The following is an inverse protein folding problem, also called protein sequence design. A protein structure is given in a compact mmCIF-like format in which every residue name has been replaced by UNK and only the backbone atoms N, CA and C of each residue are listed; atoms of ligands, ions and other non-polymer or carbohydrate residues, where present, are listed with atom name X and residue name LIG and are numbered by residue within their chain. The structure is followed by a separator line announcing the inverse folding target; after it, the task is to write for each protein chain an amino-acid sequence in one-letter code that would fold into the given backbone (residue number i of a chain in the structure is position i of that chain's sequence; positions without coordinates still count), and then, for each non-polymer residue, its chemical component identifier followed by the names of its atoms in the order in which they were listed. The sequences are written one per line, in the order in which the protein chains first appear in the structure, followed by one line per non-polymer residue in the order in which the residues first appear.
data_IF_877511632090
#
_entry.id   IF_877511632090
#
_cell.length_a   1.000
_cell.length_b   1.000
_cell.length_c   1.000
_cell.angle_alpha   90.00
_cell.angle_beta   90.00
_cell.angle_gamma   90.00
#
_symmetry.space_group_name_H-M   'P 1'
#
loop_
_entity.id
_entity.type
_entity.pdbx_description
1 polymer ?
#
# COMPACT_ATOMS: atom_id res chain seq x y z
N UNK A 1 13.09 -23.49 62.36
CA UNK A 1 13.68 -22.25 62.99
C UNK A 1 14.84 -21.54 62.60
N UNK A 2 14.97 -21.20 61.46
CA UNK A 2 16.98 -20.11 60.93
C UNK A 2 16.79 -19.15 61.53
N UNK A 3 17.89 -19.04 62.14
CA UNK A 3 18.14 -17.36 62.08
C UNK A 3 18.32 -16.37 61.42
N UNK A 4 18.52 -15.16 61.87
CA UNK A 4 18.45 -13.62 61.15
C UNK A 4 19.95 -13.54 60.92
N UNK A 5 20.38 -13.88 59.17
CA UNK A 5 21.60 -12.84 59.21
C UNK A 5 21.74 -11.11 59.45
N UNK A 6 22.66 -11.12 60.26
CA UNK A 6 22.93 -9.52 60.31
C UNK A 6 24.18 -8.63 59.30
N UNK A 7 23.36 -7.89 58.80
CA UNK A 7 24.14 -7.23 57.70
C UNK A 7 25.14 -6.23 58.42
N UNK A 8 26.11 -6.53 58.37
CA UNK A 8 27.51 -5.44 59.20
C UNK A 8 27.25 -4.15 58.03
N UNK A 9 27.00 -3.12 58.68
CA UNK A 9 27.40 -1.53 57.74
C UNK A 9 28.96 -0.98 58.36
N UNK A 10 29.74 -1.43 57.57
CA UNK A 10 30.89 -0.39 57.86
C UNK A 10 31.14 0.58 57.27
N UNK A 11 30.80 1.99 58.00
CA UNK A 11 30.85 2.99 57.42
C UNK A 11 32.64 3.33 57.30
N UNK A 12 32.80 3.78 56.25
CA UNK A 12 34.45 3.92 55.98
C UNK A 12 35.14 5.75 56.06
N UNK A 13 35.86 6.04 57.56
CA UNK A 13 36.10 7.18 58.17
C UNK A 13 37.48 7.91 56.65
N UNK A 14 36.80 8.73 55.97
CA UNK A 14 37.72 8.91 55.11
C UNK A 14 38.83 9.93 56.34
N UNK A 15 40.39 9.76 56.74
CA UNK A 15 41.04 10.81 57.18
C UNK A 15 41.71 11.96 56.13
N UNK A 16 41.94 12.89 55.96
CA UNK A 16 42.19 14.37 55.31
C UNK A 16 43.87 14.32 55.33
N UNK A 17 44.53 14.26 54.52
CA UNK A 17 45.83 14.32 54.49
C UNK A 17 46.26 16.05 53.57
N UNK A 18 46.77 16.72 53.92
CA UNK A 18 46.99 18.18 53.01
C UNK A 18 48.12 18.02 52.08
N UNK A 19 48.03 17.86 50.76
CA UNK A 19 49.67 18.31 49.82
C UNK A 19 48.33 19.26 48.48
N UNK A 20 49.18 20.37 47.98
CA UNK A 20 48.99 20.87 46.97
C UNK A 20 49.45 20.42 45.38
N UNK A 21 48.82 20.55 44.57
CA UNK A 21 48.90 20.21 43.11
C UNK A 21 47.80 19.00 42.51
N UNK A 22 47.74 20.17 41.58
CA UNK A 22 46.07 18.89 40.25
C UNK A 22 45.02 18.82 41.06
N UNK A 23 43.99 19.81 40.55
CA UNK A 23 42.47 19.70 40.22
C UNK A 23 42.69 18.63 39.38
N UNK A 24 42.22 17.41 38.94
CA UNK A 24 41.44 16.68 38.72
C UNK A 24 40.03 16.39 39.10
N UNK A 25 39.06 17.04 38.40
CA UNK A 25 37.72 17.03 39.45
C UNK A 25 37.66 15.19 38.97
N UNK A 26 37.04 14.29 39.85
CA UNK A 26 36.61 13.10 39.40
C UNK A 26 35.47 13.07 39.00
N UNK A 27 34.91 12.45 37.91
CA UNK A 27 34.03 12.78 36.97
C UNK A 27 33.00 11.66 38.02
N UNK A 28 32.06 11.73 39.19
CA UNK A 28 31.40 11.22 40.02
C UNK A 28 30.03 10.49 38.86
N UNK A 29 30.54 9.44 38.40
CA UNK A 29 29.68 8.21 37.42
C UNK A 29 28.85 7.99 38.31
N UNK A 30 27.40 8.90 38.72
CA UNK A 30 26.63 8.01 39.44
C UNK A 30 25.73 6.94 38.81
N UNK A 31 26.38 5.83 38.85
CA UNK A 31 25.88 4.31 38.50
C UNK A 31 24.35 4.01 39.21
N UNK A 32 23.61 4.27 38.16
CA UNK A 32 22.28 4.13 38.33
C UNK A 32 21.79 2.73 38.30
N UNK A 33 22.14 1.34 38.96
CA UNK A 33 22.10 0.46 39.31
C UNK A 33 23.13 -0.17 40.15
N UNK A 34 22.72 -0.94 41.38
CA UNK A 34 23.74 -1.79 42.18
C UNK A 34 23.38 -3.08 42.02
N UNK A 35 23.51 -3.71 41.22
CA UNK A 35 23.25 -4.97 40.85
C UNK A 35 24.66 -5.57 40.19
N UNK A 36 24.85 -6.51 40.72
CA UNK A 36 26.55 -7.26 40.58
C UNK A 36 26.14 -7.19 38.49
N UNK A 37 27.04 -7.17 37.93
CA UNK A 37 27.14 -7.12 36.79
C UNK A 37 27.46 -8.96 36.18
N UNK A 38 26.08 -9.77 36.48
CA UNK A 38 26.34 -11.06 36.12
C UNK A 38 26.63 -10.95 34.44
N UNK A 39 27.57 -12.17 34.09
CA UNK A 39 27.53 -12.28 32.76
C UNK A 39 26.00 -13.12 32.17
N UNK A 40 25.95 -13.08 31.30
CA UNK A 40 24.92 -14.23 30.76
C UNK A 40 25.29 -15.19 30.47
N UNK A 41 24.84 -16.37 31.20
CA UNK A 41 25.13 -17.59 30.98
C UNK A 41 24.48 -18.63 30.04
N UNK A 42 25.36 -18.34 29.19
CA UNK A 42 24.98 -18.98 27.39
C UNK A 42 24.66 -20.67 27.87
N UNK A 43 23.81 -21.05 27.25
CA UNK A 43 23.73 -22.57 27.53
C UNK A 43 24.49 -23.23 26.44
N UNK A 44 25.37 -24.03 27.10
CA UNK A 44 26.24 -24.50 25.87
C UNK A 44 25.43 -25.27 24.31
N UNK A 45 24.02 -25.71 25.01
CA UNK A 45 23.59 -26.44 23.44
C UNK A 45 23.35 -25.29 22.19
N UNK A 46 23.19 -24.07 22.28
CA UNK A 46 23.22 -23.07 21.44
C UNK A 46 24.24 -23.12 20.84
N UNK A 47 24.85 -23.67 19.54
CA UNK A 47 26.08 -23.88 18.31
C UNK A 47 26.85 -22.72 18.29
N UNK A 48 28.49 -22.77 18.69
CA UNK A 48 29.39 -21.97 18.42
C UNK A 48 29.31 -22.39 16.66
N UNK A 49 28.30 -22.31 16.22
CA UNK A 49 28.13 -21.99 14.34
C UNK A 49 28.21 -20.12 13.85
N UNK A 50 28.30 -19.85 12.75
CA UNK A 50 27.22 -18.85 12.47
C UNK A 50 25.86 -18.83 11.90
N UNK A 51 25.30 -17.58 12.77
CA UNK A 51 23.98 -17.54 12.89
C UNK A 51 23.12 -18.41 11.90
N UNK A 52 22.06 -19.42 12.01
CA UNK A 52 21.32 -20.08 10.74
C UNK A 52 21.11 -19.47 9.80
N UNK A 53 21.14 -19.69 8.54
CA UNK A 53 20.46 -18.73 7.34
C UNK A 53 18.86 -18.66 7.69
N UNK A 54 18.47 -17.35 7.59
CA UNK A 54 16.99 -16.81 7.15
C UNK A 54 16.18 -17.88 7.03
N UNK A 55 15.32 -18.35 7.07
CA UNK A 55 14.22 -19.29 6.64
C UNK A 55 13.76 -18.64 5.55
N UNK A 56 13.68 -19.74 4.45
CA UNK A 56 13.54 -19.37 3.19
C UNK A 56 12.02 -19.25 2.86
N UNK A 57 11.10 -18.32 2.71
CA UNK A 57 10.09 -18.90 2.52
C UNK A 57 9.53 -19.98 1.32
N UNK A 58 8.69 -20.90 1.89
CA UNK A 58 8.03 -21.68 0.90
C UNK A 58 8.14 -20.73 -0.56
N UNK A 59 8.14 -21.99 -1.70
CA UNK A 59 7.60 -21.25 -3.29
C UNK A 59 6.44 -21.96 -3.45
N UNK A 60 5.22 -20.43 -3.11
CA UNK A 60 3.80 -20.67 -3.25
C UNK A 60 3.80 -20.01 -4.67
N UNK A 61 3.18 -21.18 -5.47
CA UNK A 61 2.81 -20.86 -7.05
C UNK A 61 1.64 -20.23 -7.27
N UNK A 62 1.20 -19.61 -7.72
CA UNK A 62 0.73 -18.61 -8.10
C UNK A 62 -0.86 -19.31 -8.34
N UNK A 63 -0.82 -20.49 -8.76
CA UNK A 63 -1.62 -21.75 -9.54
C UNK A 63 -2.27 -22.34 -8.15
N UNK A 64 -1.29 -22.83 -7.43
CA UNK A 64 -1.92 -23.25 -6.09
C UNK A 64 -2.63 -22.25 -5.60
N UNK A 65 -2.24 -21.16 -5.17
CA UNK A 65 -2.92 -20.18 -4.75
C UNK A 65 -4.48 -20.20 -5.12
N UNK A 66 -4.60 -20.23 -6.47
CA UNK A 66 -6.17 -19.86 -7.17
C UNK A 66 -6.86 -21.20 -7.38
N UNK A 67 -6.60 -22.62 -7.17
CA UNK A 67 -6.51 -23.56 -6.64
C UNK A 67 -7.33 -23.89 -5.61
N UNK A 68 -6.33 -23.33 -4.61
CA UNK A 68 -7.19 -23.42 -3.22
C UNK A 68 -8.35 -22.05 -2.76
N UNK A 69 -8.96 -21.06 -3.67
CA UNK A 69 -9.15 -20.28 -3.49
C UNK A 69 -11.00 -20.52 -4.03
N UNK A 70 -10.23 -21.54 -5.34
CA UNK A 70 -11.62 -22.38 -5.90
C UNK A 70 -12.31 -23.08 -5.08
N UNK A 71 -11.32 -23.96 -4.32
CA UNK A 71 -11.89 -25.50 -3.79
C UNK A 71 -12.60 -24.31 -2.63
N UNK A 72 -12.22 -23.46 -2.05
CA UNK A 72 -12.55 -22.61 -0.56
C UNK A 72 -13.59 -22.16 -1.29
N UNK A 73 -13.59 -21.46 -1.93
CA UNK A 73 -15.38 -20.88 -2.83
C UNK A 73 -16.30 -21.95 -3.14
N UNK A 74 -15.80 -23.14 -3.60
CA UNK A 74 -16.73 -24.31 -3.98
C UNK A 74 -17.92 -24.45 -2.55
N UNK A 75 -16.82 -24.88 -1.62
CA UNK A 75 -16.66 -25.10 -0.47
C UNK A 75 -17.94 -24.50 0.14
N UNK A 76 -17.88 -23.24 0.27
CA UNK A 76 -18.78 -21.97 0.81
C UNK A 76 -19.76 -21.91 0.46
N UNK A 77 -20.34 -22.27 -1.45
CA UNK A 77 -21.37 -22.67 -1.95
C UNK A 77 -22.18 -23.54 -1.54
N UNK A 78 -21.48 -24.59 -1.13
CA UNK A 78 -22.24 -25.93 -1.02
C UNK A 78 -22.73 -25.79 0.93
N UNK A 79 -22.01 -24.92 1.12
CA UNK A 79 -22.26 -25.09 2.91
C UNK A 79 -23.41 -23.59 2.50
N UNK A 80 -23.60 -22.85 1.98
CA UNK A 80 -24.75 -21.79 2.08
C UNK A 80 -25.93 -22.60 1.47
N UNK A 81 -25.98 -23.42 0.24
CA UNK A 81 -26.91 -24.39 -0.20
C UNK A 81 -27.44 -25.20 0.63
N UNK A 82 -26.66 -26.32 1.54
CA UNK A 82 -27.10 -26.78 2.75
C UNK A 82 -27.77 -26.40 3.99
N UNK A 83 -27.03 -24.92 4.18
CA UNK A 83 -27.81 -24.18 5.16
C UNK A 83 -28.86 -23.55 4.59
N UNK A 84 -29.72 -23.23 3.34
CA UNK A 84 -30.55 -22.67 2.60
C UNK A 84 -31.53 -24.19 2.48
N UNK A 85 -31.34 -24.78 2.20
CA UNK A 85 -32.27 -26.48 2.64
C UNK A 85 -32.75 -26.82 3.30
N UNK A 86 -31.93 -26.92 4.58
CA UNK A 86 -32.20 -26.99 6.54
C UNK A 86 -32.97 -25.33 7.11
N UNK A 87 -33.75 -24.52 6.39
CA UNK A 87 -34.48 -23.57 7.33
C UNK A 87 -35.62 -24.29 7.43
N UNK A 88 -36.45 -24.56 8.37
CA UNK A 88 -37.86 -24.86 8.73
C UNK A 88 -38.58 -24.35 7.94
N UNK A 89 -39.70 -24.17 7.43
CA UNK A 89 -40.75 -23.21 6.59
C UNK A 89 -41.28 -22.60 8.05
N UNK A 90 -41.41 -21.45 8.15
CA UNK A 90 -41.51 -21.03 9.32
C UNK A 90 -43.15 -20.80 9.09
N UNK A 91 -44.10 -22.11 9.76
CA UNK A 91 -45.33 -22.23 9.92
C UNK A 91 -46.04 -20.57 11.04
N UNK A 92 -46.76 -20.56 10.23
CA UNK A 92 -47.64 -19.46 10.68
C UNK A 92 -48.41 -19.69 12.24
N UNK A 93 -47.68 -18.20 13.30
CA UNK A 93 -47.98 -19.12 14.65
C UNK A 93 -48.39 -17.40 15.02
N UNK A 94 -49.83 -17.24 15.09
CA UNK A 94 -50.56 -15.63 15.42
C UNK A 94 -50.01 -15.62 16.81
N UNK A 95 -49.56 -14.23 16.85
CA UNK A 95 -49.82 -13.87 18.05
C UNK A 95 -48.34 -12.91 18.94
N UNK A 96 -48.50 -11.81 19.02
CA UNK A 96 -47.72 -10.67 19.50
C UNK A 96 -46.86 -9.53 18.97
N UNK A 97 -46.95 -8.37 19.28
CA UNK A 97 -47.03 -7.45 18.45
C UNK A 97 -45.07 -7.12 19.07
N UNK A 98 -44.32 -6.83 18.39
CA UNK A 98 -43.25 -6.17 18.71
C UNK A 98 -42.77 -6.27 17.74
N UNK A 99 -42.35 -4.80 17.39
CA UNK A 99 -42.25 -3.80 16.34
C UNK A 99 -40.82 -3.84 16.70
N UNK A 100 -39.83 -4.97 16.25
CA UNK A 100 -38.34 -4.89 15.76
C UNK A 100 -38.39 -4.20 14.05
N UNK A 101 -37.78 -3.77 13.90
CA UNK A 101 -37.20 -3.56 12.88
C UNK A 101 -36.09 -3.97 11.81
N UNK A 102 -36.23 -5.71 11.69
CA UNK A 102 -35.70 -6.80 11.75
C UNK A 102 -35.48 -6.71 9.77
N UNK A 103 -34.46 -5.44 9.75
CA UNK A 103 -34.12 -5.82 8.56
C UNK A 103 -33.86 -7.17 7.91
N UNK A 104 -34.47 -7.77 6.53
CA UNK A 104 -34.60 -8.64 6.02
C UNK A 104 -33.61 -9.76 5.92
N UNK A 105 -33.34 -10.65 6.31
CA UNK A 105 -32.27 -12.02 6.37
C UNK A 105 -31.97 -12.22 4.89
N UNK A 106 -32.93 -11.80 3.75
CA UNK A 106 -32.82 -11.64 2.74
C UNK A 106 -31.89 -10.63 2.02
N UNK A 107 -31.86 -9.39 2.64
CA UNK A 107 -31.28 -8.13 1.80
C UNK A 107 -29.73 -8.67 2.81
N UNK A 108 -29.24 -10.00 2.91
CA UNK A 108 -27.78 -9.89 3.42
C UNK A 108 -27.35 -11.10 2.30
N UNK A 109 -28.34 -11.54 1.60
CA UNK A 109 -27.82 -12.61 0.61
C UNK A 109 -27.49 -11.77 -1.12
N UNK A 110 -26.59 -12.82 -1.52
CA UNK A 110 -26.53 -12.35 -3.04
C UNK A 110 -27.84 -12.63 -3.39
N UNK A 111 -28.51 -11.40 -3.92
CA UNK A 111 -29.22 -10.92 -5.27
C UNK A 111 -29.54 -11.68 -6.58
N UNK A 112 -28.36 -11.66 -6.73
CA UNK A 112 -27.79 -12.17 -8.28
C UNK A 112 -27.11 -13.55 -8.61
N UNK A 113 -27.10 -13.94 -9.74
CA UNK A 113 -26.86 -14.91 -10.39
C UNK A 113 -25.78 -14.80 -11.30
N UNK A 114 -25.90 -14.08 -12.36
CA UNK A 114 -24.92 -13.85 -13.13
C UNK A 114 -24.48 -12.44 -13.56
N UNK A 115 -23.24 -12.32 -14.03
CA UNK A 115 -22.39 -10.94 -14.26
C UNK A 115 -22.02 -10.68 -15.48
N UNK A 116 -22.61 -9.68 -16.07
CA UNK A 116 -22.23 -9.47 -17.56
C UNK A 116 -21.47 -8.15 -18.07
N UNK A 117 -20.77 -8.18 -18.86
CA UNK A 117 -20.44 -6.80 -19.45
C UNK A 117 -21.43 -6.31 -20.70
N UNK A 118 -22.34 -5.14 -20.74
CA UNK A 118 -22.76 -5.27 -22.45
C UNK A 118 -22.12 -3.61 -22.42
N UNK A 119 -22.11 -3.72 -23.93
CA UNK A 119 -22.02 -2.13 -24.45
C UNK A 119 -23.34 -1.79 -24.73
N UNK A 120 -23.39 -0.15 -24.42
CA UNK A 120 -24.89 0.58 -23.89
C UNK A 120 -24.23 1.61 -24.52
N UNK A 121 -25.03 2.35 -25.55
CA UNK A 121 -24.62 3.73 -25.82
C UNK A 121 -22.95 3.72 -26.23
N UNK A 122 -22.39 3.00 -26.97
CA UNK A 122 -20.63 3.23 -26.50
C UNK A 122 -19.99 3.23 -25.23
N UNK A 123 -20.75 2.97 -24.21
CA UNK A 123 -19.85 2.42 -22.93
C UNK A 123 -20.23 1.03 -22.45
N UNK A 124 -19.24 0.85 -22.05
CA UNK A 124 -19.57 -0.31 -21.29
C UNK A 124 -19.72 -0.40 -19.65
N UNK A 125 -21.02 -1.19 -19.55
CA UNK A 125 -21.73 -1.60 -18.45
C UNK A 125 -21.48 -2.58 -17.91
N UNK A 126 -21.71 -2.72 -16.43
CA UNK A 126 -21.53 -4.12 -15.79
C UNK A 126 -22.93 -4.51 -15.47
N UNK A 127 -23.66 -5.64 -15.54
CA UNK A 127 -24.51 -6.25 -15.17
C UNK A 127 -25.37 -7.03 -14.42
N UNK A 128 -25.98 -6.73 -13.16
CA UNK A 128 -26.05 -8.26 -12.41
C UNK A 128 -27.43 -8.86 -12.58
N UNK A 129 -27.11 -10.02 -13.28
CA UNK A 129 -28.68 -10.72 -13.93
C UNK A 129 -29.15 -9.60 -15.19
N UNK A 130 -29.96 -8.68 -14.75
CA UNK A 130 -30.63 -7.51 -15.71
C UNK A 130 -30.38 -6.40 -15.36
N UNK A 131 -29.90 -6.20 -14.16
CA UNK A 131 -29.63 -4.81 -13.79
C UNK A 131 -28.48 -4.16 -13.97
N UNK A 132 -28.14 -2.84 -13.79
CA UNK A 132 -26.93 -2.24 -14.19
C UNK A 132 -26.26 -1.77 -12.88
N UNK A 133 -25.14 -2.13 -12.38
CA UNK A 133 -24.39 -1.35 -11.55
C UNK A 133 -24.25 -0.03 -11.18
N UNK A 134 -24.87 0.65 -10.53
CA UNK A 134 -24.80 1.75 -9.94
C UNK A 134 -23.52 2.42 -8.59
N UNK A 135 -23.62 3.19 -8.59
CA UNK A 135 -23.11 4.03 -7.77
C UNK A 135 -23.51 4.11 -6.55
N UNK A 136 -22.64 4.18 -5.43
CA UNK A 136 -23.61 4.37 -4.06
C UNK A 136 -24.13 5.45 -4.14
N UNK A 137 -22.95 6.78 -4.41
CA UNK A 137 -23.41 8.32 -3.72
C UNK A 137 -24.58 8.85 -4.96
N UNK A 138 -24.82 8.79 -5.93
CA UNK A 138 -26.45 9.52 -6.79
C UNK A 138 -26.63 8.67 -7.49
N UNK A 139 -26.39 7.02 -7.22
CA UNK A 139 -27.46 5.86 -8.14
C UNK A 139 -27.08 5.76 -9.51
N UNK A 140 -26.33 6.41 -10.16
CA UNK A 140 -26.35 6.66 -11.59
C UNK A 140 -25.27 5.48 -12.07
N UNK A 141 -25.22 4.89 -13.13
CA UNK A 141 -24.97 3.73 -13.67
C UNK A 141 -23.82 4.05 -14.09
N UNK A 142 -22.90 2.70 -13.54
CA UNK A 142 -21.25 2.77 -13.71
C UNK A 142 -20.77 2.62 -15.29
N UNK A 143 -20.65 3.77 -16.21
CA UNK A 143 -20.71 3.45 -17.33
C UNK A 143 -18.73 3.49 -17.75
N UNK A 144 -18.19 2.89 -18.23
CA UNK A 144 -16.49 2.68 -18.59
C UNK A 144 -16.31 3.09 -19.75
N UNK A 145 -15.24 3.99 -20.27
CA UNK A 145 -15.14 3.68 -22.04
C UNK A 145 -14.93 2.24 -22.57
N UNK A 146 -15.38 2.21 -24.12
CA UNK A 146 -15.43 1.16 -24.42
C UNK A 146 -14.05 0.74 -24.79
N UNK A 147 -13.03 2.07 -24.74
CA UNK A 147 -11.68 1.53 -25.13
C UNK A 147 -11.32 0.59 -23.72
N UNK A 148 -11.76 0.15 -22.72
CA UNK A 148 -11.46 -0.26 -21.44
C UNK A 148 -12.04 -1.98 -21.00
N UNK A 149 -12.20 -2.84 -21.78
CA UNK A 149 -12.65 -4.02 -21.95
C UNK A 149 -12.39 -4.60 -20.67
N UNK A 150 -11.01 -4.35 -20.90
CA UNK A 150 -9.90 -5.58 -19.30
C UNK A 150 -10.55 -5.31 -17.99
N UNK A 151 -10.69 -3.43 -18.03
CA UNK A 151 -11.59 -3.01 -16.62
C UNK A 151 -12.79 -3.40 -16.37
N UNK A 152 -13.47 -3.65 -17.62
CA UNK A 152 -14.87 -3.94 -16.93
C UNK A 152 -15.14 -5.41 -17.04
N UNK A 153 -13.95 -6.36 -17.71
CA UNK A 153 -14.43 -8.02 -17.58
C UNK A 153 -13.92 -7.86 -15.64
N UNK A 154 -12.36 -7.28 -15.47
CA UNK A 154 -12.19 -7.56 -13.84
C UNK A 154 -13.49 -6.98 -12.92
N UNK A 155 -14.06 -5.72 -13.36
CA UNK A 155 -15.28 -5.63 -12.17
C UNK A 155 -16.49 -6.19 -12.32
N UNK A 156 -16.57 -7.27 -13.57
CA UNK A 156 -17.56 -8.06 -13.62
C UNK A 156 -17.10 -9.56 -12.98
N UNK A 157 -15.56 -9.63 -12.92
CA UNK A 157 -15.14 -10.73 -12.04
C UNK A 157 -15.27 -10.28 -10.37
N UNK A 158 -15.18 -9.50 -10.23
CA UNK A 158 -14.66 -8.97 -8.82
C UNK A 158 -16.20 -8.98 -8.17
N UNK A 159 -17.39 -8.31 -9.24
CA UNK A 159 -18.72 -8.92 -8.51
C UNK A 159 -19.30 -10.26 -8.78
N UNK A 160 -18.43 -11.26 -9.46
CA UNK A 160 -19.14 -12.37 -9.88
C UNK A 160 -18.47 -13.49 -8.24
N UNK A 161 -17.68 -12.76 -8.40
CA UNK A 161 -16.79 -13.73 -7.07
C UNK A 161 -17.97 -13.41 -5.37
N UNK A 162 -18.56 -12.23 -5.37
CA UNK A 162 -19.03 -11.55 -4.37
C UNK A 162 -20.30 -12.67 -3.56
N UNK A 163 -20.24 -13.43 -3.23
CA UNK A 163 -20.85 -14.04 -2.02
C UNK A 163 -22.26 -14.40 -1.20
N UNK A 164 -22.41 -12.21 -1.10
CA UNK A 164 -23.38 -11.53 -0.34
C UNK A 164 -23.23 -10.20 -0.65
N UNK A 165 -24.44 -9.26 -0.64
CA UNK A 165 -24.82 -8.11 -1.07
C UNK A 165 -24.22 -7.41 0.31
N UNK A 166 -23.57 -7.72 1.38
CA UNK A 166 -23.07 -7.36 2.43
C UNK A 166 -21.66 -7.13 2.02
N UNK A 167 -20.89 -8.11 1.22
CA UNK A 167 -19.75 -7.73 0.87
C UNK A 167 -19.71 -6.83 -0.28
N UNK A 168 -20.21 -6.39 -0.94
CA UNK A 168 -20.61 -5.35 -1.82
C UNK A 168 -20.48 -4.10 -0.95
N UNK A 169 -20.71 -3.81 0.46
CA UNK A 169 -20.22 -2.52 1.00
C UNK A 169 -19.35 -2.50 1.49
N UNK A 170 -17.92 -3.42 1.80
CA UNK A 170 -16.88 -3.99 1.83
C UNK A 170 -15.85 -3.43 1.25
N UNK A 171 -15.08 -2.08 1.17
CA UNK A 171 -14.19 -1.76 0.35
C UNK A 171 -13.24 -2.51 -0.24
N UNK A 172 -12.80 -3.75 0.91
CA UNK A 172 -11.50 -4.49 0.38
C UNK A 172 -11.80 -5.62 -0.51
N UNK A 173 -13.28 -6.15 -0.57
CA UNK A 173 -13.71 -7.22 -1.20
C UNK A 173 -14.25 -6.17 -2.94
N UNK A 174 -14.38 -5.29 -3.00
CA UNK A 174 -14.50 -4.39 -4.09
C UNK A 174 -13.88 -3.12 -4.47
N UNK A 175 -12.74 -3.62 -4.42
CA UNK A 175 -11.12 -2.57 -5.02
C UNK A 175 -11.36 -2.47 -6.08
N UNK A 176 -11.86 -2.41 -7.15
CA UNK A 176 -11.71 -2.39 -8.32
C UNK A 176 -13.21 -1.12 -8.59
N UNK A 177 -14.28 -1.56 -8.04
CA UNK A 177 -15.57 -0.51 -7.89
C UNK A 177 -15.28 0.75 -6.78
N UNK A 178 -14.67 0.38 -6.23
CA UNK A 178 -14.26 2.12 -5.38
C UNK A 178 -13.54 2.53 -6.07
N UNK A 179 -12.41 2.40 -6.78
CA UNK A 179 -11.40 2.62 -7.65
C UNK A 179 -12.19 3.75 -9.03
N UNK A 180 -13.18 2.76 -9.71
CA UNK A 180 -13.93 3.34 -10.50
C UNK A 180 -14.77 4.44 -10.32
N UNK A 181 -15.34 4.11 -9.25
CA UNK A 181 -16.34 5.21 -8.49
C UNK A 181 -15.55 6.05 -8.16
N UNK A 182 -14.30 6.36 -7.62
CA UNK A 182 -13.19 7.26 -7.54
C UNK A 182 -12.84 8.18 -8.55
N UNK A 183 -12.81 7.23 -9.49
CA UNK A 183 -12.39 8.20 -11.03
C UNK A 183 -13.45 9.12 -11.93
N UNK A 184 -14.78 8.48 -11.45
CA UNK A 184 -16.09 8.93 -12.20
C UNK A 184 -16.84 9.98 -11.12
N UNK A 185 -16.17 10.08 -9.90
CA UNK A 185 -16.40 11.67 -9.05
C UNK A 185 -15.56 12.50 -9.59
N UNK A 186 -14.23 12.47 -9.48
CA UNK A 186 -13.78 13.17 -10.18
C UNK A 186 -14.09 13.89 -11.57
N UNK A 187 -14.65 13.10 -12.31
CA UNK A 187 -14.48 13.23 -13.88
C UNK A 187 -16.11 14.28 -13.81
N UNK A 188 -16.76 13.97 -13.00
CA UNK A 188 -18.19 14.68 -12.43
C UNK A 188 -18.02 15.81 -11.56
N UNK A 189 -16.98 16.12 -10.71
CA UNK A 189 -16.21 17.17 -10.49
C UNK A 189 -15.74 18.02 -11.06
N UNK A 190 -14.66 17.78 -11.88
CA UNK A 190 -14.32 18.38 -13.11
C UNK A 190 -15.36 19.27 -13.96
N UNK A 191 -16.13 18.38 -14.31
CA UNK A 191 -17.88 18.60 -14.90
C UNK A 191 -18.75 19.56 -14.40
N UNK A 192 -18.40 20.34 -13.43
CA UNK A 192 -19.05 20.72 -12.28
C UNK A 192 -20.66 20.31 -11.76
N UNK A 193 -20.58 18.63 -11.38
CA UNK A 193 -21.68 18.55 -11.31
C UNK A 193 -21.61 18.35 -9.84
N UNK A 194 -22.77 18.46 -9.06
CA UNK A 194 -22.51 18.47 -7.46
C UNK A 194 -22.48 16.34 -7.38
N UNK A 195 -21.64 16.05 -7.27
CA UNK A 195 -20.95 14.84 -6.26
C UNK A 195 -21.26 14.62 -5.14
N UNK A 196 -22.29 15.13 -4.73
CA UNK A 196 -22.76 14.62 -2.85
C UNK A 196 -21.90 14.52 -2.19
N UNK A 197 -20.48 14.87 -2.35
CA UNK A 197 -19.05 14.53 -1.38
C UNK A 197 -19.15 15.75 -0.15
N UNK A 198 -18.80 15.27 0.49
CA UNK A 198 -18.49 16.93 1.46
C UNK A 198 -17.10 17.27 0.96
N UNK A 199 -17.41 18.73 1.11
CA UNK A 199 -16.97 19.58 0.28
C UNK A 199 -15.57 20.00 1.09
N UNK A 200 -14.74 19.60 0.74
CA UNK A 200 -12.86 19.77 1.51
C UNK A 200 -13.09 20.93 2.75
N UNK A 201 -11.94 20.35 3.43
CA UNK A 201 -11.64 21.56 4.87
C UNK A 201 -11.45 22.94 4.68
N UNK A 202 -11.38 23.22 3.51
CA UNK A 202 -11.75 24.82 2.56
C UNK A 202 -12.31 24.72 1.75
N UNK A 203 -12.93 25.72 2.12
CA UNK A 203 -14.27 25.46 1.09
C UNK A 203 -14.22 26.44 0.07
N UNK A 204 -14.47 25.57 -1.01
CA UNK A 204 -14.62 25.63 -2.38
C UNK A 204 -13.51 24.92 -3.27
N UNK A 205 -12.49 24.07 -2.56
CA UNK A 205 -11.64 23.55 -3.41
C UNK A 205 -12.09 22.32 -4.08
N UNK A 206 -11.81 22.03 -5.70
CA UNK A 206 -12.11 21.17 -6.37
C UNK A 206 -11.61 19.57 -5.83
N UNK A 207 -12.30 18.34 -6.46
CA UNK A 207 -11.45 17.45 -5.43
C UNK A 207 -9.82 16.80 -6.19
N UNK A 208 -10.30 17.65 -7.46
CA UNK A 208 -8.54 17.52 -8.32
C UNK A 208 -7.78 18.37 -7.59
N UNK A 209 -7.97 19.52 -7.13
CA UNK A 209 -6.98 20.29 -6.19
C UNK A 209 -6.49 19.84 -5.04
N UNK A 210 -7.36 18.93 -4.76
CA UNK A 210 -7.28 18.18 -3.19
C UNK A 210 -6.45 17.03 -3.22
N UNK A 211 -6.46 16.63 -4.54
CA UNK A 211 -6.14 15.25 -5.09
C UNK A 211 -4.43 15.96 -5.23
N UNK A 212 -4.25 16.85 -6.03
CA UNK A 212 -2.55 17.57 -6.16
C UNK A 212 -2.03 17.98 -5.15
N UNK A 213 -2.70 18.26 -4.50
CA UNK A 213 -2.33 19.21 -3.13
C UNK A 213 -1.43 17.60 -2.05
N UNK A 214 -2.32 16.97 -2.21
CA UNK A 214 -1.61 15.58 -1.44
C UNK A 214 -1.02 14.58 -2.14
N UNK A 215 -1.01 14.99 -3.19
CA UNK A 215 0.20 14.35 -4.46
C UNK A 215 1.37 15.02 -3.89
N UNK A 216 1.39 16.74 -3.93
CA UNK A 216 2.39 17.31 -4.20
C UNK A 216 3.30 17.23 -2.99
N UNK A 217 2.75 16.57 -1.65
CA UNK A 217 3.16 16.49 -0.40
C UNK A 217 3.77 15.28 -0.15
N UNK A 218 3.67 14.31 -1.00
CA UNK A 218 3.91 13.11 -1.40
C UNK A 218 5.66 13.18 -2.20
N UNK A 219 5.72 14.28 -3.04
CA UNK A 219 6.76 15.01 -3.87
C UNK A 219 8.04 14.79 -3.17
N UNK A 220 7.36 16.05 -1.58
CA UNK A 220 8.15 16.25 -0.66
C UNK A 220 8.78 15.54 0.32
N UNK A 221 8.36 14.28 0.30
CA UNK A 221 8.70 12.96 1.09
C UNK A 221 8.74 11.49 -0.06
N UNK A 222 9.07 11.19 -1.49
CA UNK A 222 9.16 10.70 -2.11
C UNK A 222 9.96 9.59 -1.62
N UNK A 223 9.63 8.30 -1.41
CA UNK A 223 10.39 7.08 -0.93
C UNK A 223 11.71 6.96 -1.51
N UNK A 224 11.64 7.37 -3.32
CA UNK A 224 12.41 7.06 -3.68
C UNK A 224 13.49 7.87 -3.85
N UNK A 225 13.38 9.27 -3.14
CA UNK A 225 14.65 10.11 -2.61
C UNK A 225 15.04 10.24 -1.38
N UNK A 226 14.35 9.23 -0.84
CA UNK A 226 15.05 9.63 0.66
C UNK A 226 15.90 8.06 0.81
N UNK A 227 17.04 8.13 0.88
CA UNK A 227 17.81 7.19 1.22
C UNK A 227 18.78 6.89 2.62
N UNK A 228 18.56 5.84 2.93
CA UNK A 228 19.53 5.45 3.98
C UNK A 228 20.83 6.50 3.46
N UNK A 229 21.66 6.80 5.15
CA UNK A 229 22.65 7.77 5.06
C UNK A 229 23.81 6.91 4.85
N UNK A 230 24.98 7.73 4.58
CA UNK A 230 26.30 7.07 4.20
C UNK A 230 26.91 6.25 5.43
N UNK A 231 27.48 5.04 4.48
CA UNK A 231 27.25 3.95 5.41
C UNK A 231 28.75 4.54 6.06
N UNK A 232 28.25 4.26 7.45
CA UNK A 232 29.56 4.85 8.95
C UNK A 232 30.07 3.00 9.54
N UNK A 233 31.30 3.29 9.43
CA UNK A 233 32.21 2.32 9.83
C UNK A 233 31.68 0.90 10.56
N UNK A 234 31.73 -0.02 9.61
CA UNK A 234 31.44 -1.52 9.58
C UNK A 234 29.70 -2.34 10.45
N UNK A 235 29.19 -1.05 10.17
CA UNK A 235 27.19 -1.15 11.09
C UNK A 235 26.40 -1.85 10.03
N UNK A 236 26.90 -1.16 8.41
CA UNK A 236 25.76 -1.61 7.79
C UNK A 236 26.16 -2.90 6.68
N UNK A 237 25.33 -3.75 6.69
CA UNK A 237 25.72 -5.22 6.85
C UNK A 237 25.17 -5.36 5.29
N UNK A 238 25.61 -5.49 4.36
CA UNK A 238 25.65 -5.96 2.91
C UNK A 238 24.79 -7.06 3.12
N UNK A 239 23.96 -6.77 1.28
CA UNK A 239 23.06 -7.57 1.19
C UNK A 239 24.11 -8.94 0.97
N UNK A 240 23.36 -10.02 0.22
CA UNK A 240 23.64 -11.33 -0.41
C UNK A 240 24.68 -10.93 -1.38
N UNK A 241 25.04 -10.07 -2.37
CA UNK A 241 25.60 -9.59 -3.21
C UNK A 241 26.74 -8.47 -3.06
N UNK A 242 26.61 -8.22 -2.15
CA UNK A 242 28.00 -7.22 -1.52
C UNK A 242 27.30 -4.99 -1.38
N UNK A 243 26.24 -5.55 -1.55
CA UNK A 243 25.58 -4.12 -1.64
C UNK A 243 24.97 -3.63 -0.60
N UNK A 244 25.19 -2.24 -0.12
CA UNK A 244 24.48 -1.54 0.72
C UNK A 244 22.66 -1.47 0.40
N UNK A 245 22.20 -0.97 1.45
CA UNK A 245 20.94 -0.53 1.12
C UNK A 245 20.39 0.80 0.20
N UNK A 246 21.89 1.87 0.87
CA UNK A 246 21.56 2.92 0.04
C UNK A 246 22.32 3.07 -1.55
N UNK A 247 22.77 1.88 -1.91
CA UNK A 247 23.42 1.77 -3.11
C UNK A 247 22.22 1.51 -3.74
N UNK A 248 21.46 0.39 -3.31
CA UNK A 248 20.43 -0.55 -3.70
C UNK A 248 19.35 1.23 -4.13
N UNK A 249 19.15 1.96 -3.06
CA UNK A 249 18.00 2.70 -3.30
C UNK A 249 18.08 4.15 -4.30
N UNK A 250 19.57 4.23 -4.39
CA UNK A 250 20.47 5.24 -4.95
C UNK A 250 20.02 4.89 -6.59
N UNK A 251 20.28 3.48 -6.99
CA UNK A 251 20.35 2.77 -8.32
C UNK A 251 19.05 3.12 -9.26
N UNK A 252 18.12 3.08 -7.93
CA UNK A 252 16.44 2.18 -8.62
C UNK A 252 15.86 3.94 -8.49
N UNK A 253 16.31 4.58 -7.89
CA UNK A 253 15.64 6.21 -7.64
C UNK A 253 16.58 6.85 -9.06
N UNK A 254 17.90 6.60 -9.76
CA UNK A 254 18.85 7.15 -11.17
C UNK A 254 17.69 6.78 -11.72
N UNK A 255 17.56 5.16 -11.71
CA UNK A 255 16.75 4.52 -12.91
C UNK A 255 15.09 5.40 -13.36
N UNK A 256 14.44 5.65 -12.19
CA UNK A 256 13.54 6.09 -12.79
C UNK A 256 13.45 7.73 -12.77
N UNK A 257 14.38 8.18 -12.18
CA UNK A 257 14.12 9.74 -12.30
C UNK A 257 14.78 10.04 -13.82
N UNK A 258 15.54 9.09 -14.54
CA UNK A 258 16.27 9.38 -15.58
C UNK A 258 14.86 8.82 -16.53
N UNK A 259 14.56 7.97 -16.00
CA UNK A 259 13.17 7.88 -17.38
C UNK A 259 12.27 8.85 -17.66
N UNK A 260 12.05 9.38 -16.25
CA UNK A 260 10.65 10.77 -16.01
C UNK A 260 11.47 11.72 -16.70
N UNK A 261 12.64 12.35 -15.91
CA UNK A 261 13.49 13.33 -17.21
C UNK A 261 13.25 12.98 -18.62
N UNK A 262 13.68 12.10 -18.89
CA UNK A 262 13.50 12.01 -20.48
C UNK A 262 12.22 12.13 -21.18
N UNK A 263 11.06 11.23 -20.68
CA UNK A 263 9.81 10.91 -21.28
C UNK A 263 8.58 11.74 -20.93
N UNK A 264 8.75 11.90 -19.54
CA UNK A 264 7.75 12.76 -18.66
C UNK A 264 7.64 14.41 -18.80
N UNK A 265 9.17 14.56 -17.98
CA UNK A 265 9.04 16.19 -17.62
C UNK A 265 10.86 16.20 -18.38
N UNK A 266 10.64 16.22 -19.40
CA UNK A 266 12.07 16.96 -20.21
C UNK A 266 12.96 18.53 -19.35
N UNK A 267 13.81 17.68 -19.63
CA UNK A 267 14.74 19.18 -18.52
C UNK A 267 14.71 19.43 -16.74
N UNK A 268 13.42 18.67 -16.54
CA UNK A 268 13.73 18.77 -14.95
C UNK A 268 14.78 18.49 -14.25
N UNK A 269 14.96 18.98 -12.72
CA UNK A 269 15.68 18.46 -12.19
C UNK A 269 15.15 17.90 -11.30
N UNK A 270 15.38 16.68 -10.58
CA UNK A 270 14.75 16.23 -9.18
C UNK A 270 15.93 15.64 -8.52
N UNK A 271 15.98 16.38 -7.45
CA UNK A 271 16.92 16.09 -6.15
C UNK A 271 16.77 14.95 -5.02
N UNK A 272 17.33 14.91 -4.66
CA UNK A 272 17.22 13.81 -3.24
C UNK A 272 16.85 15.02 -2.28
N UNK A 273 15.56 14.19 -1.84
CA UNK A 273 14.61 15.27 -0.20
C UNK A 273 15.62 15.66 0.71
N UNK A 274 16.47 13.81 0.88
CA UNK A 274 16.81 14.42 2.47
C UNK A 274 18.47 14.68 2.04
N UNK A 275 19.03 15.10 2.83
CA UNK A 275 20.33 15.89 3.33
C UNK A 275 21.52 14.76 4.06
N UNK A 276 22.48 14.37 4.01
CA UNK A 276 23.07 13.30 4.63
C UNK A 276 23.28 13.39 5.64
N UNK A 277 22.65 14.61 6.73
CA UNK A 277 23.04 14.98 7.97
C UNK A 277 22.03 15.79 8.38
N UNK A 278 20.65 15.49 7.70
CA UNK A 278 19.12 15.91 8.00
C UNK A 278 18.68 14.92 7.90
N UNK A 279 17.59 14.97 9.03
CA UNK A 279 16.03 13.97 8.89
C UNK A 279 14.75 15.05 8.48
N UNK A 280 15.49 16.10 8.54
CA UNK A 280 13.98 17.26 7.77
C UNK A 280 14.54 17.37 6.33
N UNK A 281 13.20 16.60 5.91
CA UNK A 281 12.60 17.10 4.19
C UNK A 281 13.23 18.45 3.73
N UNK A 282 14.09 18.52 2.09
CA UNK A 282 13.55 19.71 1.46
C UNK A 282 13.15 19.46 0.45
N UNK A 283 12.30 20.48 0.10
CA UNK A 283 11.35 20.53 -0.82
C UNK A 283 12.12 20.80 -2.47
N UNK A 284 11.30 20.46 -3.45
CA UNK A 284 12.05 20.55 -4.83
C UNK A 284 12.36 22.19 -5.05
N UNK A 285 13.17 22.29 -6.22
CA UNK A 285 12.66 23.78 -6.77
C UNK A 285 11.55 24.18 -6.97
N UNK A 286 11.39 25.66 -6.92
CA UNK A 286 9.88 26.38 -7.07
C UNK A 286 9.38 25.79 -8.84
N UNK A 287 10.66 25.87 -9.84
CA UNK A 287 9.59 25.35 -11.23
C UNK A 287 9.79 23.99 -11.23
N UNK A 288 10.38 23.32 -10.52
CA UNK A 288 10.36 21.79 -10.78
C UNK A 288 8.97 21.17 -10.24
N UNK A 289 8.74 21.88 -8.78
CA UNK A 289 7.10 21.80 -8.33
C UNK A 289 6.15 21.97 -9.25
N UNK A 290 6.41 23.31 -9.73
CA UNK A 290 5.31 23.87 -10.57
C UNK A 290 5.09 22.82 -12.05
N UNK A 291 5.96 22.63 -12.50
CA UNK A 291 5.99 21.90 -13.62
C UNK A 291 5.21 20.38 -13.40
N UNK A 292 5.78 19.63 -12.19
CA UNK A 292 5.10 18.39 -11.76
C UNK A 292 3.48 18.61 -11.33
N UNK A 293 3.30 20.19 -10.54
CA UNK A 293 1.51 20.11 -10.02
C UNK A 293 1.24 20.46 -11.62
N UNK A 294 1.47 21.39 -12.51
CA UNK A 294 0.49 21.55 -13.80
C UNK A 294 0.40 20.32 -14.62
N UNK A 295 1.82 19.13 -14.15
CA UNK A 295 1.05 18.00 -15.21
C UNK A 295 0.43 16.97 -14.83
N UNK A 296 -0.11 17.25 -12.69
CA UNK A 296 -0.52 16.68 -12.26
C UNK A 296 -2.22 16.96 -12.64
N UNK A 297 -2.53 18.68 -12.45
CA UNK A 297 -3.43 19.18 -12.81
C UNK A 297 -3.87 18.57 -14.19
N UNK A 298 -3.14 18.57 -14.93
CA UNK A 298 -3.98 18.50 -16.78
C UNK A 298 -4.06 16.92 -16.89
N UNK A 299 -4.22 15.73 -15.46
CA UNK A 299 -4.46 14.11 -16.02
C UNK A 299 -6.03 13.79 -15.89
N UNK A 300 -5.91 12.93 -17.02
CA UNK A 300 -7.47 13.01 -17.06
C UNK A 300 -8.29 12.03 -15.38
N UNK A 301 -9.26 12.41 -15.05
CA UNK A 301 -9.97 11.98 -14.32
C UNK A 301 -9.80 9.80 -13.82
N UNK A 302 -9.22 9.35 -14.86
CA UNK A 302 -9.33 8.00 -14.59
C UNK A 302 -7.35 7.74 -14.44
N UNK A 303 -6.40 8.96 -14.98
CA UNK A 303 -5.49 8.60 -14.48
C UNK A 303 -4.81 9.51 -13.49
N UNK A 304 -5.85 10.44 -12.88
CA UNK A 304 -5.70 10.99 -11.92
C UNK A 304 -6.16 9.88 -10.42
N UNK A 305 -6.75 8.97 -10.62
CA UNK A 305 -7.65 8.51 -9.54
C UNK A 305 -6.60 7.04 -9.62
N UNK A 306 -6.01 6.77 -10.70
CA UNK A 306 -4.88 5.67 -11.02
C UNK A 306 -3.42 6.30 -10.30
N UNK A 307 -3.29 7.34 -10.47
CA UNK A 307 -2.00 8.14 -9.76
C UNK A 307 -2.66 8.04 -8.08
N UNK A 308 -3.46 8.86 -7.71
CA UNK A 308 -3.85 8.91 -6.46
C UNK A 308 -3.35 7.73 -5.59
N UNK A 309 -4.20 6.52 -6.27
CA UNK A 309 -3.94 5.19 -5.57
C UNK A 309 -2.75 4.34 -5.68
N UNK A 310 -1.75 4.72 -6.96
CA UNK A 310 -0.37 4.07 -6.78
C UNK A 310 0.93 4.76 -5.94
N UNK A 311 0.30 5.99 -5.53
CA UNK A 311 0.95 7.20 -4.52
C UNK A 311 1.04 6.93 -3.42
N UNK A 312 -0.44 6.69 -3.08
CA UNK A 312 -0.73 6.02 -1.61
C UNK A 312 -0.72 4.54 -1.16
N UNK A 313 -0.23 3.56 -2.35
CA UNK A 313 0.32 2.06 -2.21
C UNK A 313 1.94 2.68 -1.83
N UNK A 314 2.75 2.85 -3.36
CA UNK A 314 3.73 3.17 -3.28
C UNK A 314 4.67 3.80 -2.40
N UNK A 315 3.73 4.56 -1.00
CA UNK A 315 4.40 5.96 -0.68
C UNK A 315 5.00 6.84 -1.15
N UNK A 316 5.26 7.29 -2.34
CA UNK A 316 6.17 7.94 -3.19
C UNK A 316 4.73 8.68 -5.16
N UNK A 317 5.38 9.03 -5.09
CA UNK A 317 5.10 10.20 -6.30
C UNK A 317 6.01 9.40 -7.80
N UNK A 318 7.23 9.59 -7.75
CA UNK A 318 8.50 9.43 -9.17
C UNK A 318 7.79 7.71 -9.71
N UNK A 319 7.56 6.74 -8.54
CA UNK A 319 7.33 5.12 -8.63
C UNK A 319 5.82 4.88 -8.99
N UNK A 320 4.75 5.73 -8.83
CA UNK A 320 3.65 5.83 -9.02
C UNK A 320 3.36 6.47 -10.64
N UNK A 321 4.14 8.18 -10.86
CA UNK A 321 4.10 8.04 -12.17
C UNK A 321 5.23 7.27 -13.41
N UNK A 322 5.97 6.27 -12.93
CA UNK A 322 6.77 5.91 -13.70
C UNK A 322 5.98 4.62 -14.10
N UNK A 323 5.16 3.96 -13.28
CA UNK A 323 3.69 2.95 -13.66
C UNK A 323 3.06 3.47 -14.62
N UNK A 324 2.64 5.15 -14.06
CA UNK A 324 1.38 5.16 -15.14
C UNK A 324 1.50 5.66 -16.12
N UNK A 325 3.09 6.23 -17.07
CA UNK A 325 3.14 6.74 -17.80
C UNK A 325 3.73 5.24 -18.71
N UNK A 326 3.82 4.37 -18.12
CA UNK A 326 4.00 3.08 -18.91
C UNK A 326 2.70 2.18 -19.76
N UNK A 327 1.70 2.59 -18.88
CA UNK A 327 0.44 1.54 -18.91
C UNK A 327 -0.94 2.56 -19.06
N UNK A 328 -0.91 4.24 -19.16
CA UNK A 328 -2.01 5.01 -19.37
C UNK A 328 -2.35 4.81 -20.78
N UNK A 329 -3.64 4.82 -21.19
CA UNK A 329 -3.61 4.34 -22.61
C UNK A 329 -3.93 6.01 -23.22
N UNK A 330 -3.90 6.93 -22.27
CA UNK A 330 -4.60 8.58 -22.53
C UNK A 330 -3.07 8.81 -23.03
N UNK A 331 -3.15 10.33 -22.61
CA UNK A 331 -1.96 11.60 -23.13
C UNK A 331 -0.41 11.60 -22.27
N UNK A 332 -0.41 10.62 -21.31
CA UNK A 332 0.23 10.93 -20.36
C UNK A 332 1.14 9.62 -20.66
N UNK A 333 0.71 8.50 -21.32
CA UNK A 333 1.14 7.16 -21.80
C UNK A 333 2.33 7.21 -22.89
N UNK A 334 3.27 6.37 -22.33
CA UNK A 334 4.79 7.16 -23.50
C UNK A 334 4.43 5.63 -24.09
N UNK A 335 4.01 5.85 -25.19
CA UNK A 335 3.71 4.87 -26.23
C UNK A 335 5.52 4.56 -26.90
N UNK A 336 6.41 4.37 -26.29
CA UNK A 336 7.92 3.36 -26.69
C UNK A 336 7.13 2.69 -27.33
N UNK A 337 8.47 2.52 -28.86
CA UNK A 337 8.53 1.40 -29.11
C UNK A 337 8.63 0.15 -28.27
N UNK A 338 7.45 -0.87 -28.22
CA UNK A 338 7.53 -1.98 -26.97
C UNK A 338 8.55 -2.74 -27.94
N UNK A 339 10.08 -3.12 -27.67
CA UNK A 339 10.96 -4.26 -28.52
C UNK A 339 10.43 -5.01 -27.39
N UNK A 340 11.43 -6.29 -27.11
CA UNK A 340 11.38 -7.26 -26.80
C UNK A 340 11.95 -7.26 -25.40
N UNK A 341 11.61 -5.95 -24.80
CA UNK A 341 11.71 -6.07 -23.45
C UNK A 341 11.13 -5.81 -22.45
N UNK A 342 10.25 -6.39 -20.99
CA UNK A 342 9.59 -6.54 -20.84
C UNK A 342 9.53 -5.10 -20.22
N UNK A 343 8.00 -4.75 -20.22
CA UNK A 343 7.85 -3.16 -19.74
C UNK A 343 7.52 -2.88 -18.26
N UNK A 344 8.02 -1.81 -17.43
CA UNK A 344 7.92 -1.99 -16.02
C UNK A 344 6.68 -2.47 -15.78
N UNK A 345 6.42 -2.65 -14.51
CA UNK A 345 5.16 -3.31 -14.57
C UNK A 345 4.45 -3.30 -13.14
N UNK A 346 3.56 -3.88 -12.52
CA UNK A 346 3.49 -4.18 -11.37
C UNK A 346 4.46 -4.88 -10.24
N UNK A 347 5.19 -5.81 -10.57
CA UNK A 347 6.27 -6.43 -10.03
C UNK A 347 7.07 -5.72 -9.72
N UNK A 348 7.66 -4.75 -11.20
CA UNK A 348 9.34 -3.44 -10.92
C UNK A 348 8.59 -2.92 -9.86
N UNK A 349 7.33 -2.07 -10.15
CA UNK A 349 6.71 -1.10 -9.36
C UNK A 349 6.64 -1.40 -7.58
N UNK A 350 5.77 -3.19 -6.97
CA UNK A 350 6.00 -3.17 -6.33
C UNK A 350 7.58 -3.38 -5.47
N UNK A 351 8.86 -3.71 -6.18
CA UNK A 351 9.85 -4.42 -5.87
C UNK A 351 10.77 -2.50 -5.65
N UNK A 352 10.19 -1.43 -6.56
CA UNK A 352 10.95 0.11 -6.35
C UNK A 352 9.85 0.54 -4.85
N UNK A 353 9.02 0.35 -4.66
CA UNK A 353 8.14 1.04 -3.10
C UNK A 353 8.81 0.18 -1.68
N UNK A 354 9.28 -1.23 -2.01
CA UNK A 354 10.02 -2.13 -1.24
C UNK A 354 11.28 -2.53 -0.97
N UNK A 355 12.96 -1.66 -1.50
CA UNK A 355 13.43 -1.90 -1.55
C UNK A 355 13.71 -1.70 -0.11
N UNK A 356 13.88 -1.19 0.50
CA UNK A 356 14.30 -1.63 2.14
C UNK A 356 13.55 -2.18 2.91
N UNK A 357 12.81 -2.94 2.70
CA UNK A 357 11.60 -4.30 3.42
C UNK A 357 12.30 -5.25 2.42
N UNK A 358 12.78 -5.38 1.25
CA UNK A 358 13.11 -6.65 0.74
C UNK A 358 14.80 -6.74 1.31
N UNK A 359 15.56 -5.87 1.52
CA UNK A 359 16.53 -5.49 1.54
C UNK A 359 17.05 -6.38 2.80
N UNK A 360 16.24 -5.38 4.24
CA UNK A 360 15.87 -6.38 5.51
C UNK A 360 15.61 -7.79 5.62
N UNK A 361 14.20 -8.04 4.77
CA UNK A 361 13.54 -9.75 4.89
C UNK A 361 15.19 -10.34 4.33
N UNK A 362 15.88 -9.82 3.22
CA UNK A 362 16.99 -10.58 2.68
C UNK A 362 18.07 -10.70 4.49
N UNK A 363 18.67 -9.90 4.79
CA UNK A 363 19.38 -9.82 5.70
C UNK A 363 19.18 -10.64 7.59
N UNK A 364 17.41 -10.48 7.63
CA UNK A 364 16.89 -10.43 8.64
C UNK A 364 15.88 -11.52 9.02
N UNK A 365 15.16 -11.79 7.94
CA UNK A 365 14.12 -13.38 7.40
C UNK A 365 13.10 -12.41 7.51
N UNK A 366 12.04 -12.82 7.03
CA UNK A 366 10.66 -12.39 6.68
C UNK A 366 10.22 -12.67 7.97
N UNK A 367 8.87 -12.11 8.06
CA UNK A 367 8.08 -11.55 9.35
C UNK A 367 6.49 -11.97 8.78
N UNK A 368 6.07 -13.24 9.00
CA UNK A 368 4.87 -14.03 8.63
C UNK A 368 3.76 -12.86 9.26
N UNK A 369 2.56 -12.92 8.35
CA UNK A 369 1.14 -11.80 8.80
C UNK A 369 1.27 -10.82 8.77
N UNK A 370 3.14 -10.02 7.98
CA UNK A 370 2.80 -8.65 8.12
C UNK A 370 3.47 -8.31 6.97
N UNK A 371 4.56 -8.66 6.28
CA UNK A 371 5.17 -8.40 5.13
C UNK A 371 4.90 -9.43 4.24
N UNK A 372 4.37 -10.18 3.74
CA UNK A 372 3.76 -11.47 2.93
C UNK A 372 2.41 -10.52 2.80
N UNK A 373 1.68 -9.95 3.49
CA UNK A 373 0.29 -9.95 3.55
C UNK A 373 0.33 -7.82 2.62
N UNK A 374 1.64 -7.32 3.04
CA UNK A 374 1.62 -5.79 2.68
C UNK A 374 2.44 -6.37 1.13
N UNK A 375 3.25 -7.29 0.73
CA UNK A 375 3.57 -7.39 -0.45
C UNK A 375 2.82 -7.75 -1.36
N UNK A 376 1.56 -8.69 -1.22
CA UNK A 376 0.48 -9.01 -1.99
C UNK A 376 -0.17 -8.03 -2.15
N UNK A 377 -0.48 -6.96 -0.74
CA UNK A 377 -1.56 -5.87 -1.25
C UNK A 377 -1.14 -5.07 -2.31
N UNK A 378 0.16 -4.27 -2.05
CA UNK A 378 0.98 -3.74 -2.77
C UNK A 378 0.34 -4.12 -4.03
N UNK A 379 0.51 -5.39 -5.01
CA UNK A 379 0.85 -5.93 -6.03
C UNK A 379 -0.60 -5.42 -6.82
N UNK A 380 -1.50 -6.06 -5.63
CA UNK A 380 -3.17 -5.89 -5.61
C UNK A 380 -3.67 -4.15 -5.87
N UNK A 381 -3.42 -3.44 -5.19
CA UNK A 381 -3.27 -1.63 -5.58
C UNK A 381 -2.94 -1.51 -6.72
N UNK A 382 -1.61 -1.65 -7.03
CA UNK A 382 -0.41 -1.26 -8.37
C UNK A 382 -1.43 -1.88 -9.17
N UNK A 383 -1.46 -3.43 -9.38
CA UNK A 383 -2.65 -3.91 -10.39
C UNK A 383 -3.86 -3.15 -11.09
N UNK A 384 -4.41 -2.93 -9.93
CA UNK A 384 -5.88 -2.00 -10.33
C UNK A 384 -5.97 -1.18 -10.77
N UNK A 385 -4.53 -0.31 -10.51
CA UNK A 385 -4.24 0.59 -11.00
C UNK A 385 -3.75 0.83 -12.87
N UNK A 386 -2.93 -0.42 -13.24
CA UNK A 386 -3.08 -0.62 -14.77
C UNK A 386 -4.03 -1.09 -15.16
N UNK A 387 -5.03 -2.07 -14.40
CA UNK A 387 -5.85 -2.24 -14.66
C UNK A 387 -7.20 -1.11 -15.41
N UNK A 388 -7.17 -0.09 -14.59
CA UNK A 388 -7.82 1.38 -14.59
C UNK A 388 -7.72 2.14 -15.41
N UNK A 389 -5.91 2.71 -15.72
CA UNK A 389 -5.39 3.10 -16.91
C UNK A 389 -5.47 2.92 -18.51
N UNK A 390 -5.09 1.49 -18.18
CA UNK A 390 -4.85 0.84 -19.61
C UNK A 390 -6.16 0.44 -20.44
N UNK A 391 -6.33 0.73 -21.83
CA UNK A 391 -7.06 0.21 -22.35
C UNK A 391 -6.51 -0.13 -23.80
N UNK A 392 -7.70 -0.05 -25.03
CA UNK A 392 -7.20 -0.63 -26.23
C UNK A 392 -6.57 0.56 -26.94
N UNK A 393 -6.85 1.95 -26.79
CA UNK A 393 -6.40 3.20 -27.46
C UNK A 393 -7.23 3.69 -28.44
N UNK A 394 -8.44 2.96 -28.48
CA UNK A 394 -9.53 3.09 -29.23
C UNK A 394 -10.36 4.43 -28.70
N UNK A 395 -10.25 5.29 -29.05
CA UNK A 395 -11.40 6.41 -29.21
C UNK A 395 -12.61 6.15 -29.63
#
# INVERSE_FOLDING_TARGET
MKAPARVVLRLAACQSGSGPGHCSLPLATRLIHTTPVSPATVSPVHGTGPPPQPPRPAADSASTRLDRRKKQAALLERAQEIRGSNRPSATTTTGGNVQSTQRSPLARRRFWKHVHVLEVDGALEVHLDTRPLRRPTNKEIVRLPASKPLLAAALALEWDQLVSAQQATKQHLIPLTSLVNRALDIADDDAGRDIGAEKGEEAGDSLRSGIARMLMRYLDTDSLLCWAPPPRHGHDAPDAAGNTLRELQRRAAEEVVAYLTTNVWPGVEIEPVLDEESIMPRGQKPETRQIIEGWIMGLDAWELAGLERAVLAGKGLLGAVRLLAEWSEGFVGVKGARGDKRPYGVEEAAKMASIEVDWQIGNWGEVEDTHDVEKEDLRRQLGSVVLLVSGTGKQ
#
